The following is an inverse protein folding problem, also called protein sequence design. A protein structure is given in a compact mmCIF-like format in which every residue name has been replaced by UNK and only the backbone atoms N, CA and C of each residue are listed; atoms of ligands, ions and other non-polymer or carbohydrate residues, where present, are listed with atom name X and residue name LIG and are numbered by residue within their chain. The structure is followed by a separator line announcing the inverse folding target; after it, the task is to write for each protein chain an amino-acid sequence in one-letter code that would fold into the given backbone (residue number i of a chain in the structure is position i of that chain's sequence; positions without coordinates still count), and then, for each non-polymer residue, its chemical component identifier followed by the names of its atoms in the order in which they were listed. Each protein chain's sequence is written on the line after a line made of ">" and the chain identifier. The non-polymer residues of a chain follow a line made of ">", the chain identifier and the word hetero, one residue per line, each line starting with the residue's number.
data_IF_750853177966
#
_entry.id   IF_750853177966
#
_cell.length_a   1.000
_cell.length_b   1.000
_cell.length_c   1.000
_cell.angle_alpha   90.00
_cell.angle_beta   90.00
_cell.angle_gamma   90.00
#
_symmetry.space_group_name_H-M   'P 1'
#
loop_
_entity.id
_entity.type
_entity.pdbx_description
1 polymer ?
#
# COMPACT_ATOMS: atom_id res chain seq x y z
N UNK A 1 -1.84 -1.72 26.26
CA UNK A 1 -1.01 -1.62 25.51
C UNK A 1 0.27 -2.77 25.49
N UNK A 2 -0.09 -3.25 24.47
CA UNK A 2 1.21 -4.29 23.99
C UNK A 2 1.53 -3.91 23.13
N UNK A 3 2.93 -3.40 23.54
CA UNK A 3 3.79 -3.35 22.38
C UNK A 3 3.99 -4.62 21.69
N UNK A 4 3.14 -4.65 19.95
CA UNK A 4 4.01 -5.58 19.27
C UNK A 4 5.12 -5.21 19.08
N UNK A 5 6.55 -5.59 19.65
CA UNK A 5 7.82 -5.63 19.43
C UNK A 5 8.19 -6.35 18.23
N UNK A 6 7.67 -5.51 16.87
CA UNK A 6 8.48 -5.71 15.82
C UNK A 6 9.59 -5.07 15.19
N UNK A 7 11.10 -5.34 15.87
CA UNK A 7 12.22 -4.70 15.62
C UNK A 7 12.54 -4.89 14.42
N UNK A 8 11.64 -5.80 13.56
CA UNK A 8 12.00 -6.15 12.07
C UNK A 8 11.58 -5.07 10.76
N UNK A 9 11.08 -4.05 11.04
CA UNK A 9 10.01 -3.09 10.97
C UNK A 9 11.25 -1.79 10.25
N UNK A 10 12.44 -2.28 10.08
CA UNK A 10 13.24 -1.05 9.84
C UNK A 10 13.60 -1.43 7.87
N UNK A 11 12.54 -1.59 7.21
CA UNK A 11 12.07 -1.18 5.64
C UNK A 11 10.75 -0.92 5.34
N UNK A 12 10.23 0.16 5.36
CA UNK A 12 9.54 1.00 4.92
C UNK A 12 9.04 0.28 3.66
N UNK A 13 9.71 0.17 2.81
CA UNK A 13 10.02 -0.54 1.76
C UNK A 13 9.59 -2.11 1.47
N UNK A 14 9.03 -2.69 2.51
CA UNK A 14 8.24 -4.14 2.92
C UNK A 14 7.27 -4.13 3.49
N UNK A 15 6.38 -3.23 3.74
CA UNK A 15 5.09 -2.96 3.90
C UNK A 15 4.09 -3.32 2.63
N UNK A 16 3.61 -3.74 2.43
CA UNK A 16 2.27 -4.22 1.00
C UNK A 16 1.67 -3.32 1.49
N UNK A 17 0.73 -3.22 2.68
CA UNK A 17 0.16 -2.67 3.31
C UNK A 17 0.09 -0.58 3.08
N UNK A 18 1.25 -0.36 3.51
CA UNK A 18 1.79 1.32 2.81
C UNK A 18 1.57 1.22 1.49
N UNK A 19 2.21 0.35 0.65
CA UNK A 19 2.28 0.75 -0.42
C UNK A 19 0.68 0.94 -1.34
N UNK A 20 -0.26 -0.28 -0.62
CA UNK A 20 -1.11 -0.11 -0.92
C UNK A 20 -1.84 1.19 -0.74
N UNK A 21 -1.86 1.91 0.63
CA UNK A 21 -2.42 3.40 1.25
C UNK A 21 -1.54 4.36 0.61
N UNK A 22 -0.19 4.30 -0.31
CA UNK A 22 -0.01 5.23 -1.01
C UNK A 22 -0.25 4.78 -2.11
N UNK A 23 -0.95 4.57 -3.40
CA UNK A 23 -1.53 3.91 -4.02
C UNK A 23 -3.09 4.84 -4.28
N UNK A 24 -3.65 4.07 -2.96
CA UNK A 24 -5.35 4.90 -2.77
C UNK A 24 -4.81 5.88 -2.51
N UNK A 25 -3.81 6.89 -1.97
CA UNK A 25 -3.78 8.28 -1.28
C UNK A 25 -3.80 9.09 -2.54
N UNK A 26 -2.37 8.12 -3.94
CA UNK A 26 -2.18 9.05 -5.19
C UNK A 26 -3.66 8.92 -6.20
N UNK A 27 -4.67 8.11 -6.16
CA UNK A 27 -6.19 8.09 -6.79
C UNK A 27 -6.77 9.13 -6.21
N UNK A 28 -6.82 8.86 -4.55
CA UNK A 28 -7.91 10.35 -4.01
C UNK A 28 -7.27 11.77 -3.86
N UNK A 29 -6.49 11.71 -4.24
CA UNK A 29 -5.82 13.56 -4.52
C UNK A 29 -5.70 13.75 -5.96
N UNK A 30 -6.12 12.66 -7.07
CA UNK A 30 -6.37 13.02 -8.14
C UNK A 30 -8.26 13.75 -8.44
N UNK A 31 -9.14 13.04 -7.09
CA UNK A 31 -10.56 13.53 -7.05
C UNK A 31 -10.19 15.09 -6.42
N UNK A 32 -11.23 15.83 -6.42
CA UNK A 32 -11.58 17.05 -5.67
C UNK A 32 -12.51 16.78 -4.59
N UNK A 33 -11.84 16.61 -3.16
CA UNK A 33 -12.53 16.25 -2.60
C UNK A 33 -12.89 17.55 -1.34
N UNK A 34 -14.32 18.24 -1.44
CA UNK A 34 -14.61 19.09 -1.27
C UNK A 34 -15.42 18.71 0.30
N UNK A 35 -15.64 17.47 0.22
CA UNK A 35 -16.59 16.69 1.96
C UNK A 35 -16.19 15.55 2.32
N UNK A 36 -16.12 15.11 3.64
CA UNK A 36 -16.02 14.05 4.24
C UNK A 36 -16.63 12.98 3.33
N UNK A 37 -17.95 13.45 2.98
CA UNK A 37 -19.28 12.20 2.68
C UNK A 37 -18.52 11.69 0.65
N UNK A 38 -17.75 12.81 0.85
CA UNK A 38 -17.69 12.49 -0.93
C UNK A 38 -15.92 11.91 -0.77
N UNK A 39 -15.00 11.82 -0.03
CA UNK A 39 -14.00 11.42 0.09
C UNK A 39 -13.87 9.57 0.69
N UNK A 40 -15.61 9.51 1.45
CA UNK A 40 -15.82 8.03 1.36
C UNK A 40 -16.53 7.33 0.56
N UNK A 41 -17.11 8.09 -0.26
CA UNK A 41 -17.26 7.37 -1.45
C UNK A 41 -16.39 7.46 -2.53
N UNK A 42 -15.53 8.07 -2.77
CA UNK A 42 -14.31 8.18 -3.39
C UNK A 42 -13.51 6.92 -2.93
N UNK A 43 -13.37 6.78 -1.83
CA UNK A 43 -12.07 5.64 -1.14
C UNK A 43 -13.24 4.17 -1.72
N UNK A 44 -14.39 4.33 -1.53
CA UNK A 44 -14.67 3.44 -1.81
C UNK A 44 -14.91 2.45 -3.52
N UNK A 45 -15.32 3.77 -4.23
CA UNK A 45 -15.19 3.63 -5.73
C UNK A 45 -13.64 2.94 -6.15
N UNK A 46 -12.51 4.19 -5.60
CA UNK A 46 -11.32 3.55 -5.97
C UNK A 46 -11.33 2.18 -5.63
N UNK A 47 -11.32 1.76 -4.34
CA UNK A 47 -11.07 0.29 -3.77
C UNK A 47 -11.83 -0.72 -4.72
N UNK A 48 -13.15 -0.32 -4.62
CA UNK A 48 -13.75 -1.07 -5.90
C UNK A 48 -12.88 -1.34 -7.39
N UNK A 49 -12.43 -0.48 -7.71
CA UNK A 49 -11.71 -0.07 -8.95
C UNK A 49 -10.15 -1.00 -9.35
N UNK A 50 -9.89 -1.33 -7.72
CA UNK A 50 -8.35 -1.94 -7.32
C UNK A 50 -8.55 -3.77 -8.29
N UNK A 51 -8.49 -4.01 -9.34
CA UNK A 51 -8.58 -5.06 -9.95
C UNK A 51 -7.67 -6.50 -8.89
N UNK A 52 -7.87 -7.75 -9.10
CA UNK A 52 -7.11 -8.42 -8.51
C UNK A 52 -5.57 -8.24 -9.24
N UNK A 53 -5.37 -7.77 -9.95
CA UNK A 53 -4.95 -7.77 -11.11
C UNK A 53 -3.44 -6.85 -10.39
N UNK A 54 -4.01 -5.49 -10.31
CA UNK A 54 -3.44 -4.43 -9.77
C UNK A 54 -2.93 -4.81 -8.41
N UNK A 55 -3.58 -5.71 -7.57
CA UNK A 55 -3.31 -6.37 -6.49
C UNK A 55 -2.00 -7.04 -6.56
N UNK A 56 -2.12 -8.02 -7.35
CA UNK A 56 -1.08 -9.15 -7.93
C UNK A 56 0.45 -8.47 -8.20
N UNK A 57 0.52 -7.39 -8.87
CA UNK A 57 1.04 -6.74 -9.67
C UNK A 57 2.15 -6.13 -8.37
N UNK A 58 1.20 -5.62 -7.23
CA UNK A 58 1.85 -4.98 -5.87
C UNK A 58 2.78 -5.82 -5.16
N UNK A 59 1.78 -6.85 -5.03
CA UNK A 59 2.51 -8.28 -4.01
C UNK A 59 3.81 -8.51 -4.53
N UNK A 60 3.99 -8.75 -6.51
CA UNK A 60 4.88 -9.42 -7.30
C UNK A 60 5.63 -8.08 -6.58
N UNK A 61 6.07 -7.15 -6.76
CA UNK A 61 7.08 -5.82 -6.62
C UNK A 61 7.46 -5.92 -5.32
N UNK A 62 6.71 -6.15 -4.51
CA UNK A 62 7.15 -6.44 -3.19
C UNK A 62 8.13 -8.23 -3.15
N UNK A 63 7.48 -9.09 -3.50
CA UNK A 63 7.88 -10.09 -3.08
C UNK A 63 9.55 -10.22 -3.98
N UNK A 64 9.46 -9.47 -4.82
CA UNK A 64 10.86 -9.24 -5.93
C UNK A 64 12.04 -8.32 -5.41
N UNK A 65 11.19 -6.89 -4.21
CA UNK A 65 12.13 -6.42 -3.27
C UNK A 65 12.29 -7.21 -2.47
N UNK A 66 12.04 -8.06 -2.33
CA UNK A 66 12.12 -9.26 -0.94
C UNK A 66 13.27 -9.40 -1.43
N UNK A 67 13.75 -10.56 -2.47
CA UNK A 67 14.85 -10.74 -2.88
C UNK A 67 15.73 -10.05 -3.58
N UNK A 68 15.67 -8.98 -3.69
CA UNK A 68 16.74 -8.21 -3.91
C UNK A 68 17.46 -7.83 -2.07
N UNK A 69 16.68 -7.88 -1.48
CA UNK A 69 17.15 -7.37 0.34
C UNK A 69 17.91 -8.79 0.49
N UNK A 70 17.46 -9.99 0.40
CA UNK A 70 18.18 -11.09 0.74
C UNK A 70 19.29 -11.23 -0.07
N UNK A 71 19.54 -10.92 -1.59
CA UNK A 71 20.32 -10.77 -1.97
C UNK A 71 21.84 -9.99 -1.89
N UNK A 72 21.20 -8.86 -1.74
CA UNK A 72 22.60 -7.48 -0.78
C UNK A 72 22.47 -8.23 0.77
N UNK A 73 22.14 -8.97 1.66
CA UNK A 73 22.32 -9.42 2.61
C UNK A 73 23.27 -10.78 3.00
N UNK A 74 23.80 -11.19 1.23
CA UNK A 74 24.21 -12.27 1.58
C UNK A 74 25.80 -12.41 1.09
#
# INVERSE_FOLDING_TARGET
>A
MSQINCARLQSPDLNPVEHLWDLLERKIRQHNISSKDILKSVLKDEWEKISAEETTKLVNSMSKRLQEVLERHI
#
